data_IF_272738051294
#
_entry.id   IF_272738051294
#
_cell.length_a   1.000
_cell.length_b   1.000
_cell.length_c   1.000
_cell.angle_alpha   90.00
_cell.angle_beta   90.00
_cell.angle_gamma   90.00
#
_symmetry.space_group_name_H-M   'P 1'
#
loop_
_entity.id
_entity.type
_entity.pdbx_description
1 polymer ?
#
# COMPACT_ATOMS: atom_id res chain seq x y z
N UNK A 1 23.55 14.56 -19.48
CA UNK A 1 22.38 14.52 -18.58
C UNK A 1 22.02 12.54 -18.71
N UNK A 2 22.14 11.79 -17.69
CA UNK A 2 21.78 10.62 -17.76
C UNK A 2 20.63 10.21 -18.07
N UNK A 3 20.06 9.12 -18.89
CA UNK A 3 18.79 8.72 -19.31
C UNK A 3 17.90 7.98 -18.04
N UNK A 4 17.01 8.21 -17.66
CA UNK A 4 15.98 7.87 -16.42
C UNK A 4 15.98 6.24 -16.77
N UNK A 5 16.10 5.13 -16.60
CA UNK A 5 15.53 4.10 -16.79
C UNK A 5 14.06 3.66 -16.44
N UNK A 6 13.29 3.68 -17.72
CA UNK A 6 11.80 3.18 -17.51
C UNK A 6 11.62 1.80 -16.87
N UNK A 7 10.83 1.49 -15.44
CA UNK A 7 10.10 0.72 -14.84
C UNK A 7 8.97 -0.04 -15.32
N UNK A 8 8.40 0.63 -15.56
CA UNK A 8 6.85 0.52 -16.32
C UNK A 8 5.95 1.80 -16.51
N UNK A 9 5.05 1.52 -17.34
CA UNK A 9 3.81 2.41 -17.77
C UNK A 9 2.62 2.21 -17.71
N UNK A 10 1.71 2.73 -17.40
CA UNK A 10 0.38 2.72 -17.25
C UNK A 10 -0.14 3.35 -17.63
N UNK A 11 -1.41 2.87 -18.70
CA UNK A 11 -2.34 3.86 -19.41
C UNK A 11 -4.03 3.80 -19.35
N UNK A 12 -4.62 4.55 -19.52
CA UNK A 12 -5.73 4.32 -18.97
C UNK A 12 -6.65 4.63 -17.92
N UNK A 13 -5.83 5.60 -17.08
CA UNK A 13 -6.11 5.93 -15.63
C UNK A 13 -7.00 7.30 -15.76
N UNK A 14 -7.23 7.77 -14.61
CA UNK A 14 -7.96 8.89 -14.85
C UNK A 14 -7.50 9.70 -13.37
N UNK A 15 -6.93 11.03 -13.43
CA UNK A 15 -6.20 11.80 -12.92
C UNK A 15 -7.34 13.08 -11.65
N UNK A 16 -7.05 13.29 -10.81
CA UNK A 16 -7.68 14.44 -9.87
C UNK A 16 -6.96 14.92 -8.85
N UNK A 17 -6.71 15.88 -8.82
CA UNK A 17 -6.04 16.61 -7.85
C UNK A 17 -7.11 17.47 -6.40
N UNK A 18 -8.32 17.25 -6.55
CA UNK A 18 -9.64 17.73 -5.63
C UNK A 18 -10.51 16.91 -6.19
N UNK A 19 -10.10 15.93 -6.35
CA UNK A 19 -11.30 14.43 -6.54
C UNK A 19 -12.47 14.62 -6.84
N UNK A 20 -12.56 15.82 -7.48
CA UNK A 20 -14.07 16.08 -8.01
C UNK A 20 -13.78 15.96 -9.56
N UNK A 21 -12.97 16.78 -10.53
CA UNK A 21 -12.61 16.90 -11.89
C UNK A 21 -11.55 15.98 -12.55
N UNK A 22 -12.18 14.67 -13.13
CA UNK A 22 -11.62 13.07 -13.48
C UNK A 22 -11.08 13.73 -15.00
N UNK A 23 -9.44 13.55 -14.86
CA UNK A 23 -9.01 13.18 -16.73
C UNK A 23 -8.53 12.31 -16.99
N UNK A 24 -8.30 12.09 -17.75
CA UNK A 24 -7.37 10.55 -19.07
C UNK A 24 -6.41 10.54 -18.79
N UNK A 25 -5.39 10.18 -17.99
CA UNK A 25 -3.95 10.21 -18.11
C UNK A 25 -3.44 8.89 -18.45
N UNK A 26 -2.33 8.65 -18.33
CA UNK A 26 -1.05 7.96 -17.99
C UNK A 26 0.08 8.32 -17.14
N UNK A 27 0.66 7.10 -16.20
CA UNK A 27 1.47 7.21 -16.01
C UNK A 27 2.67 6.22 -16.24
N UNK A 28 4.20 6.91 -16.18
CA UNK A 28 5.45 6.25 -16.24
C UNK A 28 6.08 6.37 -15.26
N UNK A 29 6.79 4.95 -14.88
CA UNK A 29 7.58 4.96 -13.10
C UNK A 29 8.81 4.74 -13.80
N UNK A 30 9.94 5.71 -13.52
CA UNK A 30 11.21 5.25 -13.47
C UNK A 30 11.90 5.23 -12.50
N UNK A 31 13.21 4.72 -12.53
CA UNK A 31 14.64 4.74 -11.25
C UNK A 31 14.45 5.81 -10.48
N UNK A 32 13.80 7.54 -10.70
CA UNK A 32 14.13 8.23 -9.91
C UNK A 32 12.52 8.73 -10.10
N UNK A 33 12.18 8.75 -11.08
CA UNK A 33 10.71 10.01 -10.90
C UNK A 33 9.55 8.97 -11.26
N UNK A 34 7.99 9.50 -10.71
CA UNK A 34 7.07 9.01 -11.70
C UNK A 34 6.85 10.44 -12.43
N UNK A 35 6.41 10.23 -13.47
CA UNK A 35 5.83 11.10 -14.58
C UNK A 35 4.43 10.47 -14.88
N UNK A 36 3.54 11.55 -14.67
CA UNK A 36 2.18 11.44 -14.68
C UNK A 36 1.62 12.37 -16.04
N UNK A 37 0.76 11.91 -16.85
CA UNK A 37 0.46 12.85 -18.07
C UNK A 37 -0.76 13.31 -17.67
N UNK A 38 -1.05 14.89 -17.72
CA UNK A 38 -2.10 15.56 -17.94
C UNK A 38 -2.36 16.59 -19.08
N UNK A 39 -3.20 17.28 -18.97
CA UNK A 39 -3.71 18.32 -20.15
C UNK A 39 -2.67 19.15 -20.51
N UNK A 40 -1.35 19.36 -19.90
CA UNK A 40 -0.84 20.60 -20.06
C UNK A 40 0.91 19.86 -20.66
N UNK A 41 1.03 18.37 -20.45
CA UNK A 41 1.57 17.63 -20.84
C UNK A 41 2.11 16.52 -19.80
N UNK A 42 3.65 16.74 -19.35
CA UNK A 42 4.35 15.89 -18.48
C UNK A 42 4.84 16.24 -17.39
N UNK A 43 4.07 16.09 -16.05
CA UNK A 43 4.39 16.39 -15.10
C UNK A 43 5.34 15.42 -14.67
N UNK A 44 6.36 15.92 -13.87
CA UNK A 44 7.22 15.13 -12.73
C UNK A 44 7.22 14.82 -11.69
N UNK A 45 7.36 14.04 -10.97
CA UNK A 45 7.46 13.69 -9.98
C UNK A 45 8.41 12.70 -8.99
N UNK A 46 9.42 13.70 -8.42
CA UNK A 46 10.51 12.70 -8.11
C UNK A 46 10.03 11.86 -6.51
N UNK A 47 10.81 10.29 -7.06
CA UNK A 47 9.95 9.39 -6.10
C UNK A 47 10.48 9.76 -4.46
N UNK A 48 11.20 10.59 -4.14
CA UNK A 48 12.04 10.83 -2.73
C UNK A 48 10.90 12.13 -2.23
N UNK A 49 10.13 12.45 -3.05
CA UNK A 49 9.06 13.41 -2.59
C UNK A 49 7.53 13.08 -2.43
N UNK A 50 7.40 11.68 -3.26
CA UNK A 50 5.97 11.51 -3.76
C UNK A 50 6.19 10.04 -2.33
N UNK A 51 4.61 10.05 -2.15
CA UNK A 51 4.32 9.38 -1.24
C UNK A 51 3.32 8.21 -1.45
N UNK A 52 2.97 7.14 -1.44
CA UNK A 52 2.06 6.42 -1.33
C UNK A 52 1.08 6.17 -0.20
N UNK A 53 -0.65 6.99 0.44
CA UNK A 53 -0.95 7.02 1.12
C UNK A 53 -2.11 5.80 1.25
N UNK A 54 -2.75 5.64 -0.05
CA UNK A 54 -3.90 4.34 0.68
C UNK A 54 -4.62 3.86 -1.33
N UNK A 55 -4.61 2.76 -1.22
CA UNK A 55 -6.25 3.14 -2.16
C UNK A 55 -7.11 2.75 -1.51
N UNK A 56 -8.13 3.44 -2.62
CA UNK A 56 -9.98 2.97 -1.92
C UNK A 56 -10.04 2.12 -2.68
N UNK A 57 -11.54 1.17 -2.61
CA UNK A 57 -12.63 1.24 -3.20
C UNK A 57 -13.70 1.74 -3.60
N UNK A 58 -13.96 2.58 -5.01
CA UNK A 58 -14.48 3.14 -5.54
C UNK A 58 -16.27 2.20 -6.42
N UNK A 59 -16.86 3.15 -6.80
CA UNK A 59 -18.22 2.30 -7.11
C UNK A 59 -18.37 1.50 -8.22
N UNK A 60 -18.91 0.44 -8.31
CA UNK A 60 -18.81 -0.63 -9.03
C UNK A 60 -17.20 -1.40 -9.18
N UNK A 61 -16.39 -1.40 -10.18
CA UNK A 61 -15.36 -2.31 -10.46
C UNK A 61 -14.60 -0.98 -10.98
N UNK A 62 -14.51 -0.08 -9.68
CA UNK A 62 -13.47 0.69 -9.61
C UNK A 62 -12.74 0.99 -8.40
N UNK A 63 -11.20 1.44 -8.39
CA UNK A 63 -10.86 1.90 -7.85
C UNK A 63 -9.82 3.32 -7.13
N UNK A 64 -9.68 3.94 -6.23
CA UNK A 64 -8.51 4.98 -6.37
C UNK A 64 -7.46 5.34 -5.70
N UNK A 65 -6.21 4.73 -6.00
CA UNK A 65 -4.71 5.31 -5.61
C UNK A 65 -4.79 6.67 -5.10
N UNK A 66 -4.45 6.96 -4.27
CA UNK A 66 -4.23 8.10 -3.05
C UNK A 66 -2.43 8.01 -3.31
N UNK A 67 -1.67 9.07 -3.83
CA UNK A 67 -0.59 9.69 -3.52
C UNK A 67 -0.90 11.03 -2.80
N UNK A 68 0.27 11.31 -2.33
CA UNK A 68 0.82 12.52 -1.27
C UNK A 68 2.12 13.29 -2.00
N UNK A 69 2.67 14.62 -2.23
CA UNK A 69 3.50 15.24 -1.88
C UNK A 69 3.27 16.58 -1.91
N UNK A 70 4.29 16.99 -0.93
CA UNK A 70 4.14 18.76 0.07
C UNK A 70 2.94 18.27 0.51
N UNK A 71 1.95 17.05 1.03
CA UNK A 71 0.84 17.82 1.88
C UNK A 71 -0.24 17.58 0.41
N UNK A 72 0.13 17.46 -0.34
CA UNK A 72 -1.58 17.68 -1.57
C UNK A 72 -1.37 16.28 -2.07
N UNK A 73 -2.57 16.27 -2.26
CA UNK A 73 -3.56 14.65 -2.29
C UNK A 73 -3.53 14.50 -3.98
N UNK A 74 -3.12 13.13 -4.41
CA UNK A 74 -2.85 13.26 -6.03
C UNK A 74 -3.96 12.04 -6.17
N UNK A 75 -4.67 12.18 -7.00
CA UNK A 75 -5.80 10.75 -6.69
C UNK A 75 -5.82 10.46 -8.34
N UNK A 76 -5.25 8.98 -8.60
CA UNK A 76 -5.06 7.99 -9.81
C UNK A 76 -6.77 7.00 -9.18
N UNK A 77 -7.14 7.01 -10.13
CA UNK A 77 -8.62 6.58 -10.70
C UNK A 77 -8.40 5.43 -12.05
N UNK A 78 -9.69 4.29 -11.29
CA UNK A 78 -9.04 3.38 -12.27
C UNK A 78 -9.94 2.21 -11.89
N UNK A 79 -9.91 1.02 -13.37
CA UNK A 79 -10.62 -0.64 -13.28
C UNK A 79 -9.76 -0.72 -12.09
N UNK A 80 -10.16 -1.84 -10.55
CA UNK A 80 -9.71 -2.23 -9.95
C UNK A 80 -8.72 -3.06 -10.27
N UNK A 81 -8.67 -4.31 -10.98
CA UNK A 81 -7.15 -4.85 -11.08
C UNK A 81 -5.86 -3.80 -11.63
N UNK A 82 -6.25 -2.63 -12.38
CA UNK A 82 -5.46 -1.92 -13.09
C UNK A 82 -4.70 -1.17 -11.97
N UNK A 83 -5.65 -0.34 -10.71
CA UNK A 83 -5.14 0.04 -9.94
C UNK A 83 -4.43 -0.82 -8.75
N UNK A 84 -5.20 -1.89 -8.69
CA UNK A 84 -4.00 -2.90 -7.64
C UNK A 84 -2.79 -3.24 -8.22
N UNK A 85 -2.75 -3.23 -9.56
CA UNK A 85 -1.56 -3.99 -10.28
C UNK A 85 -0.52 -2.42 -9.87
N UNK A 86 -0.92 -1.02 -9.99
CA UNK A 86 -0.36 -0.03 -9.89
C UNK A 86 0.20 0.34 -8.85
N UNK A 87 -0.81 0.05 -7.82
CA UNK A 87 -0.31 0.47 -6.23
C UNK A 87 0.97 -1.18 -6.19
N UNK A 88 0.69 -1.94 -6.50
CA UNK A 88 2.10 -2.94 -6.54
C UNK A 88 3.41 -2.61 -6.86
N UNK A 89 3.04 -2.11 -7.67
CA UNK A 89 4.21 -1.94 -8.57
C UNK A 89 4.52 -0.97 -8.18
N UNK A 90 4.16 0.08 -7.67
CA UNK A 90 4.91 1.59 -7.62
C UNK A 90 5.18 1.15 -5.83
N UNK A 91 4.67 0.27 -4.80
CA UNK A 91 5.28 -0.06 -3.43
C UNK A 91 6.42 -0.31 -3.54
N UNK A 92 7.36 -0.99 -5.27
CA UNK A 92 8.70 -0.95 -4.97
C UNK A 92 9.90 0.25 -5.18
N UNK A 93 9.12 1.55 -5.47
CA UNK A 93 9.48 2.29 -6.12
C UNK A 93 9.28 3.51 -4.91
N UNK A 94 8.47 3.65 -4.35
CA UNK A 94 7.96 4.34 -3.77
C UNK A 94 7.34 4.19 -1.96
N UNK A 95 8.07 5.26 -1.26
CA UNK A 95 7.65 4.97 0.25
C UNK A 95 5.99 5.20 0.58
N UNK A 96 5.59 4.18 1.17
CA UNK A 96 4.60 4.77 2.28
C UNK A 96 3.92 5.64 3.17
N UNK A 97 2.73 6.48 3.15
CA UNK A 97 2.48 7.23 4.10
C UNK A 97 1.16 6.89 4.43
N UNK A 98 1.08 6.55 5.53
CA UNK A 98 -0.02 5.83 6.10
C UNK A 98 -0.94 7.08 7.03
N UNK A 99 -2.36 7.06 6.05
CA UNK A 99 -3.25 8.03 7.49
C UNK A 99 -4.46 6.30 7.85
N UNK A 100 -4.02 5.11 7.46
CA UNK A 100 -4.64 4.18 7.65
C UNK A 100 -4.22 2.64 8.00
N UNK A 101 -2.95 2.89 7.77
CA UNK A 101 -1.91 1.68 7.93
C UNK A 101 -0.64 2.36 8.85
N UNK A 102 -0.86 2.70 9.77
CA UNK A 102 0.45 3.48 11.07
C UNK A 102 1.36 2.63 11.04
N UNK A 103 2.83 3.38 10.39
CA UNK A 103 3.82 3.08 10.74
C UNK A 103 4.73 1.70 10.64
N UNK A 104 4.22 0.45 10.74
CA UNK A 104 4.30 -0.86 10.45
C UNK A 104 5.10 -1.31 9.58
N UNK A 105 6.72 -1.21 9.20
CA UNK A 105 7.72 -1.66 8.66
C UNK A 105 7.15 -3.28 8.70
N UNK A 106 6.33 -4.13 7.80
CA UNK A 106 6.68 -5.56 7.95
C UNK A 106 7.51 -6.50 7.07
N UNK A 107 8.59 -6.89 8.40
CA UNK A 107 9.74 -7.74 8.13
C UNK A 107 8.71 -9.16 8.06
N UNK A 108 9.50 -9.95 7.30
CA UNK A 108 9.60 -11.39 7.21
C UNK A 108 8.92 -12.55 8.50
N UNK A 109 9.15 -11.93 9.26
CA UNK A 109 8.51 -12.82 10.70
C UNK A 109 6.91 -12.00 10.81
N UNK A 110 6.85 -10.72 11.16
CA UNK A 110 5.63 -9.58 10.94
C UNK A 110 4.34 -10.42 9.79
N UNK A 111 5.05 -10.61 9.01
CA UNK A 111 3.98 -11.29 7.74
C UNK A 111 3.85 -13.03 8.60
N UNK A 112 4.57 -13.40 9.08
CA UNK A 112 4.28 -14.88 9.07
C UNK A 112 3.61 -14.84 10.72
N UNK A 113 3.73 -13.99 11.49
CA UNK A 113 2.33 -13.28 12.19
C UNK A 113 1.05 -13.45 12.18
N UNK A 114 1.27 -12.30 11.26
CA UNK A 114 -0.29 -11.95 10.26
C UNK A 114 -1.12 -13.32 9.61
N UNK A 115 -0.43 -14.36 9.13
CA UNK A 115 -0.68 -15.35 8.54
C UNK A 115 -1.17 -16.18 9.54
N UNK A 116 -0.44 -16.29 10.31
CA UNK A 116 -0.75 -17.62 11.60
C UNK A 116 -2.46 -17.04 12.59
N UNK A 117 -2.37 -15.40 12.33
CA UNK A 117 -3.56 -14.54 13.01
C UNK A 117 -5.43 -15.20 12.03
N UNK A 118 -4.78 -14.92 10.91
CA UNK A 118 -4.91 -15.05 9.30
C UNK A 118 -6.28 -16.71 9.45
N UNK A 119 -5.24 -17.84 9.88
CA UNK A 119 -5.80 -19.13 10.01
C UNK A 119 -6.07 -19.71 11.44
N UNK A 120 -6.58 -18.37 12.73
CA UNK A 120 -7.04 -18.24 13.57
C UNK A 120 -6.27 -18.52 15.04
N UNK A 121 -5.21 -18.66 14.63
CA UNK A 121 -3.69 -18.99 15.46
C UNK A 121 -3.96 -17.66 16.25
N UNK A 122 -4.30 -17.42 17.72
CA UNK A 122 -4.55 -15.92 18.03
C UNK A 122 -3.67 -15.98 19.03
N UNK A 123 -2.81 -17.11 20.11
CA UNK A 123 -1.89 -17.02 21.03
C UNK A 123 -0.47 -17.13 20.86
N UNK A 124 0.04 -16.24 21.33
CA UNK A 124 1.33 -16.12 21.19
C UNK A 124 2.16 -17.44 21.12
N UNK A 125 1.57 -18.17 22.58
CA UNK A 125 2.19 -20.00 22.89
C UNK A 125 1.78 -20.73 21.34
N UNK A 126 0.55 -20.64 20.90
CA UNK A 126 0.31 -21.33 19.49
C UNK A 126 1.10 -20.42 18.34
N UNK A 127 1.46 -19.48 18.00
CA UNK A 127 2.00 -19.09 16.84
C UNK A 127 3.80 -19.53 16.89
N UNK A 128 4.34 -19.14 18.59
CA UNK A 128 5.44 -19.55 18.40
C UNK A 128 6.82 -20.91 17.53
N UNK A 129 5.24 -21.97 18.04
CA UNK A 129 6.02 -23.35 17.30
C UNK A 129 5.10 -22.94 15.78
N UNK A 130 5.27 -22.33 15.68
CA UNK A 130 3.89 -22.09 14.00
C UNK A 130 5.48 -21.51 12.89
N UNK A 131 5.91 -20.55 13.78
CA UNK A 131 7.00 -19.72 12.97
C UNK A 131 8.45 -19.90 13.27
N UNK A 132 8.58 -20.67 14.56
CA UNK A 132 9.72 -20.89 14.74
C UNK A 132 10.84 -19.61 15.54
N UNK A 133 9.83 -19.19 16.28
CA UNK A 133 10.82 -17.61 16.75
C UNK A 133 10.35 -17.69 18.44
N UNK A 134 11.38 -16.60 18.91
CA UNK A 134 11.04 -16.55 20.03
C UNK A 134 9.53 -15.83 21.14
N UNK A 135 9.21 -16.66 21.75
CA UNK A 135 7.98 -15.96 22.23
C UNK A 135 7.58 -14.14 22.78
N UNK A 136 8.41 -13.56 23.45
CA UNK A 136 8.91 -12.20 23.51
C UNK A 136 8.39 -11.61 21.93
N UNK A 137 9.36 -12.01 21.47
CA UNK A 137 8.77 -11.35 19.31
C UNK A 137 7.72 -11.10 19.31
N UNK A 138 7.00 -12.78 19.11
CA UNK A 138 5.53 -12.94 18.80
C UNK A 138 4.67 -11.64 19.81
N UNK A 139 5.01 -11.54 20.93
CA UNK A 139 4.47 -10.75 21.69
C UNK A 139 4.32 -9.25 21.75
N UNK A 140 5.42 -8.90 21.09
CA UNK A 140 5.87 -7.57 21.06
C UNK A 140 5.02 -7.23 19.56
N UNK A 141 5.10 -8.26 18.67
CA UNK A 141 4.81 -8.25 17.28
C UNK A 141 2.96 -7.73 17.66
N UNK A 142 2.55 -9.09 18.46
CA UNK A 142 1.16 -8.20 18.67
C UNK A 142 1.01 -7.47 19.88
N UNK A 143 1.25 -6.90 19.90
CA UNK A 143 1.17 -5.60 20.61
C UNK A 143 1.06 -4.52 20.00
N UNK A 144 2.18 -4.16 18.61
CA UNK A 144 2.38 -3.24 17.80
C UNK A 144 0.93 -3.71 16.66
N UNK A 145 0.53 -4.75 16.57
CA UNK A 145 -0.69 -4.89 15.94
C UNK A 145 -1.42 -4.43 16.48
N UNK A 146 -1.76 -4.90 17.91
CA UNK A 146 -3.27 -4.21 18.49
C UNK A 146 -2.80 -2.58 18.70
N UNK A 147 -2.08 -2.15 18.50
CA UNK A 147 -1.79 -0.78 18.65
C UNK A 147 -2.02 -0.16 17.37
N UNK A 148 -1.84 -0.54 16.11
CA UNK A 148 -2.22 -0.29 14.81
C UNK A 148 -3.40 -0.56 14.37
N UNK A 149 -4.23 -1.57 15.11
CA UNK A 149 -5.65 -1.80 14.80
C UNK A 149 -5.41 -3.03 13.88
N UNK A 150 -4.35 -3.20 13.48
CA UNK A 150 -4.42 -4.47 12.85
C UNK A 150 -5.25 -5.97 13.30
N UNK A 151 -5.01 -6.20 15.22
CA UNK A 151 -5.85 -7.00 15.40
C UNK A 151 -6.37 -6.45 16.41
N UNK A 152 -7.36 -7.51 17.22
CA UNK A 152 -8.02 -7.23 18.64
C UNK A 152 -7.00 -7.59 18.88
N UNK A 153 -7.50 -7.26 20.96
CA UNK A 153 -6.44 -7.54 22.20
C UNK A 153 -7.18 -9.43 21.85
N UNK A 154 -8.33 -10.00 21.38
CA UNK A 154 -8.21 -11.37 21.37
C UNK A 154 -7.63 -11.94 19.82
N UNK A 155 -6.32 -11.47 19.29
CA UNK A 155 -5.65 -11.52 18.29
C UNK A 155 -6.70 -11.38 17.29
N UNK A 156 -8.08 -11.37 17.10
CA UNK A 156 -8.77 -11.28 15.89
C UNK A 156 -8.21 -10.02 14.93
N UNK A 157 -8.28 -10.56 13.89
CA UNK A 157 -8.11 -9.52 12.54
C UNK A 157 -8.77 -8.56 12.31
N UNK A 158 -8.80 -7.41 12.11
CA UNK A 158 -9.47 -6.38 12.11
C UNK A 158 -9.72 -6.10 10.29
N UNK A 159 -11.00 -5.55 9.91
CA UNK A 159 -11.25 -4.98 8.25
C UNK A 159 -9.55 -4.34 8.22
N UNK A 160 -8.84 -3.48 8.39
CA UNK A 160 -7.60 -3.31 8.87
C UNK A 160 -6.52 -4.28 8.20
N UNK A 161 -6.35 -5.19 9.16
CA UNK A 161 -5.87 -6.43 9.30
C UNK A 161 -5.67 -7.25 8.00
N UNK A 162 -6.77 -7.56 7.34
CA UNK A 162 -7.76 -8.06 6.24
C UNK A 162 -6.91 -7.66 5.30
N UNK A 163 -7.16 -6.31 4.96
CA UNK A 163 -6.35 -5.16 4.07
C UNK A 163 -4.68 -5.19 3.74
N UNK A 164 -4.36 -5.16 5.17
CA UNK A 164 -2.61 -5.30 4.91
C UNK A 164 -2.52 -6.78 4.22
N UNK A 165 -3.05 -7.67 4.75
CA UNK A 165 -2.66 -9.05 4.63
C UNK A 165 -2.92 -9.35 2.91
N UNK A 166 -3.85 -8.48 2.45
CA UNK A 166 -3.69 -8.19 0.98
C UNK A 166 -3.01 -7.74 -0.02
N UNK A 167 -2.61 -6.61 0.86
CA UNK A 167 -1.32 -5.71 0.47
C UNK A 167 0.01 -6.43 0.46
N UNK A 168 -0.17 -7.45 1.50
CA UNK A 168 1.18 -8.20 1.52
C UNK A 168 0.86 -9.87 0.61
N UNK A 169 0.12 -9.81 -0.17
CA UNK A 169 -0.25 -10.59 -1.51
C UNK A 169 -0.84 -11.90 -1.12
N UNK A 170 -0.98 -11.91 0.20
CA UNK A 170 -1.70 -12.90 1.00
C UNK A 170 -3.14 -13.29 0.01
N UNK A 171 -3.98 -14.51 -0.10
CA UNK A 171 -5.51 -14.80 -1.03
C UNK A 171 -6.18 -14.83 -0.22
#
# INVERSE_FOLDING_TARGET
MAKERVLFSVKNLYLSTDYRNWKKTSLTSTDVNIWIKDDKGWKKYPNAELKIVQVKSAKGNNSILILTTDGINIYIGGKKPVIYSLYNALMSVLPTTSETAGSIKFTDTKRLVLKALYQGVRRPENIMPLINREYDEIVEILKEFQREGICTKAGVLTEKGKLVMMEEGYK
#
